data_IF_904987435192
#
_entry.id   IF_904987435192
#
_cell.length_a   1.000
_cell.length_b   1.000
_cell.length_c   1.000
_cell.angle_alpha   90.00
_cell.angle_beta   90.00
_cell.angle_gamma   90.00
#
_symmetry.space_group_name_H-M   'P 1'
#
loop_
_entity.id
_entity.type
_entity.pdbx_description
1 polymer ?
#
# COMPACT_ATOMS: atom_id res chain seq x y z
N UNK A 1 19.75 10.74 13.35
CA UNK A 1 19.47 10.94 12.10
C UNK A 1 18.14 11.60 11.89
N UNK A 2 17.76 12.71 11.36
CA UNK A 2 17.06 13.40 11.54
C UNK A 2 15.94 14.03 10.09
N UNK A 3 14.98 13.48 10.44
CA UNK A 3 14.26 13.38 8.34
C UNK A 3 12.96 14.56 8.45
N UNK A 4 13.13 15.21 7.68
CA UNK A 4 11.89 15.94 7.32
C UNK A 4 11.22 15.30 6.28
N UNK A 5 10.02 14.47 6.49
CA UNK A 5 8.72 13.95 5.46
C UNK A 5 8.33 14.78 5.31
N UNK A 6 8.23 15.10 3.98
CA UNK A 6 7.51 15.98 3.13
C UNK A 6 5.97 15.03 2.51
N UNK A 7 5.01 15.61 3.03
CA UNK A 7 3.81 14.86 2.48
C UNK A 7 2.61 15.57 1.79
N UNK A 8 2.71 16.00 0.39
CA UNK A 8 1.28 16.92 0.04
C UNK A 8 0.17 16.92 0.41
N UNK A 9 -0.65 15.71 0.43
CA UNK A 9 -2.03 15.65 0.86
C UNK A 9 -2.37 16.13 2.69
N UNK A 10 -3.56 16.61 2.85
CA UNK A 10 -3.56 16.81 4.16
C UNK A 10 -4.18 15.63 4.80
N UNK A 11 -3.97 15.33 6.42
CA UNK A 11 -3.96 14.40 6.85
C UNK A 11 -5.16 14.33 8.29
N UNK A 12 -5.84 13.07 8.57
CA UNK A 12 -6.12 11.87 8.01
C UNK A 12 -6.68 11.89 6.56
N UNK A 13 -6.81 11.05 5.93
CA UNK A 13 -7.96 10.49 4.95
C UNK A 13 -7.59 8.85 4.82
N UNK A 14 -8.34 8.17 3.58
CA UNK A 14 -8.74 6.87 4.02
C UNK A 14 -7.88 6.21 2.93
N UNK A 15 -6.69 7.11 2.37
CA UNK A 15 -5.96 6.79 0.68
C UNK A 15 -4.76 5.65 1.61
N UNK A 16 -4.38 4.51 0.40
CA UNK A 16 -3.39 3.48 0.60
C UNK A 16 -2.14 4.37 0.90
N UNK A 17 -1.82 6.03 0.56
CA UNK A 17 -0.83 6.44 0.28
C UNK A 17 -0.80 7.18 1.27
N UNK A 18 -1.66 7.92 2.28
CA UNK A 18 -1.83 7.93 3.85
C UNK A 18 -1.33 6.70 4.80
N UNK A 19 -1.88 5.50 4.66
CA UNK A 19 -1.45 4.53 5.64
C UNK A 19 -0.22 4.37 5.06
N UNK A 20 0.38 4.02 3.91
CA UNK A 20 1.71 4.04 3.64
C UNK A 20 2.66 5.37 4.27
N UNK A 21 2.30 5.85 3.99
CA UNK A 21 3.39 7.35 5.02
C UNK A 21 3.20 7.27 6.30
N UNK A 22 1.80 7.16 6.81
CA UNK A 22 2.04 7.07 8.14
C UNK A 22 2.85 5.69 8.88
N UNK A 23 2.60 4.66 8.32
CA UNK A 23 3.37 3.73 9.06
C UNK A 23 5.10 3.78 8.63
N UNK A 24 5.18 4.75 7.32
CA UNK A 24 6.67 4.91 7.16
C UNK A 24 7.47 5.36 8.62
N UNK A 25 6.86 6.61 8.64
CA UNK A 25 7.32 7.56 9.30
C UNK A 25 7.08 6.91 10.98
N UNK A 26 6.13 6.22 11.33
CA UNK A 26 5.88 5.49 12.50
C UNK A 26 7.17 4.33 12.62
N UNK A 27 7.28 3.56 11.64
CA UNK A 27 8.43 2.72 11.68
C UNK A 27 9.53 2.86 11.45
N UNK A 28 10.16 4.24 11.08
CA UNK A 28 11.27 5.11 11.14
C UNK A 28 11.86 5.30 12.53
N UNK A 29 10.64 6.08 12.94
CA UNK A 29 10.55 6.33 14.21
C UNK A 29 10.85 5.43 15.30
N UNK A 30 10.11 4.08 15.38
CA UNK A 30 10.75 2.96 15.91
C UNK A 30 11.98 2.38 15.87
N UNK A 31 12.72 2.60 14.86
CA UNK A 31 13.87 1.96 14.20
C UNK A 31 14.88 3.26 14.88
N UNK A 32 14.52 4.49 15.46
CA UNK A 32 15.60 5.55 16.03
C UNK A 32 15.52 6.30 15.35
N UNK A 33 15.05 6.90 14.42
CA UNK A 33 15.46 8.12 13.33
C UNK A 33 14.14 8.75 13.89
N UNK A 34 14.27 10.39 13.63
CA UNK A 34 13.70 11.49 14.50
C UNK A 34 12.98 11.86 12.80
N UNK A 35 11.91 11.76 12.93
CA UNK A 35 10.94 12.11 11.92
C UNK A 35 10.31 13.08 12.04
N UNK A 36 10.45 14.38 11.55
CA UNK A 36 9.27 15.26 10.86
C UNK A 36 8.35 14.92 10.09
N UNK A 37 6.64 15.08 10.04
CA UNK A 37 5.96 14.49 9.20
C UNK A 37 5.54 16.02 8.61
N UNK A 38 5.92 16.56 7.49
CA UNK A 38 5.68 18.09 6.74
C UNK A 38 4.17 17.62 5.67
N UNK A 39 2.75 17.99 6.16
CA UNK A 39 1.60 17.93 6.15
C UNK A 39 0.90 19.58 5.59
N UNK A 40 0.14 19.47 4.15
CA UNK A 40 -0.08 20.74 3.70
C UNK A 40 -1.64 20.79 4.83
N UNK A 41 -2.05 22.38 5.65
CA UNK A 41 -2.89 22.95 6.18
C UNK A 41 -3.42 23.52 6.21
N UNK A 42 -5.08 23.70 5.93
CA UNK A 42 -5.43 24.96 5.68
C UNK A 42 -5.63 25.90 7.49
N UNK A 43 -5.65 25.02 8.30
CA UNK A 43 -5.98 25.65 9.50
C UNK A 43 -4.51 25.88 10.44
N UNK A 44 -4.07 26.44 11.14
CA UNK A 44 -3.35 26.93 12.62
C UNK A 44 -3.13 25.29 12.93
N UNK A 45 -4.49 24.64 13.33
CA UNK A 45 -4.42 23.42 14.33
C UNK A 45 -3.72 22.40 13.25
N UNK A 46 -2.14 22.00 14.15
CA UNK A 46 -2.07 20.58 13.19
C UNK A 46 -3.02 19.60 14.23
N UNK A 47 -3.28 18.30 13.25
CA UNK A 47 -3.80 17.07 13.73
C UNK A 47 -2.05 16.68 14.44
N UNK A 48 -2.45 16.29 16.06
CA UNK A 48 -1.93 15.89 16.84
C UNK A 48 -1.13 14.84 16.19
N UNK A 49 0.44 14.34 16.67
CA UNK A 49 0.62 12.78 16.51
C UNK A 49 0.00 11.72 16.85
N UNK A 50 -0.92 12.16 18.23
CA UNK A 50 -1.52 11.14 18.71
C UNK A 50 -2.43 10.98 18.34
N UNK A 51 -3.32 11.58 17.33
CA UNK A 51 -4.65 11.37 16.83
C UNK A 51 -4.67 10.90 15.38
N UNK A 52 -3.23 11.38 14.66
CA UNK A 52 -2.87 10.03 13.38
C UNK A 52 -2.33 8.80 14.03
N UNK A 53 -1.96 8.86 15.09
CA UNK A 53 -1.42 7.46 15.14
C UNK A 53 -2.61 6.83 16.07
N UNK A 54 -3.38 7.46 16.69
CA UNK A 54 -5.28 6.62 16.75
C UNK A 54 -5.66 5.86 15.70
N UNK A 55 -5.96 7.28 14.75
CA UNK A 55 -6.20 7.38 13.30
C UNK A 55 -6.27 6.14 12.50
N UNK A 56 -4.71 5.77 12.36
CA UNK A 56 -4.01 4.56 11.67
C UNK A 56 -3.53 3.53 12.58
N UNK A 57 -4.01 3.68 13.44
CA UNK A 57 -3.80 2.44 14.51
C UNK A 57 -1.91 1.87 14.49
N UNK A 58 -1.23 2.93 14.84
CA UNK A 58 0.61 3.01 14.50
C UNK A 58 0.94 2.86 15.84
N UNK A 59 2.04 2.52 16.40
CA UNK A 59 2.69 2.63 16.79
C UNK A 59 4.34 3.86 17.00
N UNK A 60 4.67 4.24 17.24
CA UNK A 60 6.09 4.87 16.85
C UNK A 60 6.23 6.19 17.33
N UNK A 61 7.53 7.15 17.48
CA UNK A 61 7.60 8.12 17.47
C UNK A 61 7.66 9.19 16.41
N UNK A 62 7.07 10.12 16.14
CA UNK A 62 6.99 11.20 14.84
C UNK A 62 6.32 12.20 15.61
N UNK A 63 6.61 13.54 15.01
CA UNK A 63 6.20 14.95 15.30
C UNK A 63 5.79 14.91 14.01
N UNK A 64 4.54 16.43 13.91
CA UNK A 64 3.81 16.41 12.38
C UNK A 64 3.99 17.95 12.53
N UNK A 65 4.46 18.36 11.09
CA UNK A 65 4.85 20.12 10.96
C UNK A 65 3.90 20.50 9.92
N UNK A 66 3.20 21.47 10.70
CA UNK A 66 1.47 21.76 9.42
C UNK A 66 2.91 23.04 8.26
N UNK A 67 2.47 22.93 6.70
CA UNK A 67 2.77 23.60 5.69
C UNK A 67 1.38 24.64 5.64
N UNK A 68 1.53 26.05 5.82
CA UNK A 68 0.54 26.63 5.28
C UNK A 68 -0.18 26.54 4.19
N UNK A 69 -1.53 26.12 3.64
CA UNK A 69 -1.96 26.05 2.16
C UNK A 69 -2.45 27.67 1.64
N UNK A 70 -2.14 27.46 0.31
CA UNK A 70 -2.19 29.02 -0.53
C UNK A 70 -4.11 28.71 -0.67
N UNK A 71 -4.65 30.15 -0.28
CA UNK A 71 -6.07 29.88 -0.15
C UNK A 71 -6.34 30.09 -2.12
N UNK A 72 -5.61 30.56 -2.79
CA UNK A 72 -5.74 31.29 -3.98
C UNK A 72 -5.58 30.04 -4.89
N UNK A 73 -4.79 28.54 -4.64
CA UNK A 73 -4.25 27.89 -5.90
C UNK A 73 -5.50 26.51 -6.09
N UNK A 74 -5.46 26.33 -7.87
CA UNK A 74 -6.09 25.47 -8.37
C UNK A 74 -4.95 24.26 -7.89
N UNK A 75 -5.35 22.95 -7.90
CA UNK A 75 -4.86 21.87 -7.05
C UNK A 75 -3.62 21.32 -7.57
N UNK A 76 -3.02 21.96 -8.88
CA UNK A 76 -2.19 21.88 -9.33
C UNK A 76 -0.98 22.74 -8.87
N UNK A 77 -1.46 23.61 -8.76
CA UNK A 77 -0.20 24.73 -8.22
C UNK A 77 -0.06 24.55 -6.54
N UNK A 78 -1.10 24.06 -6.49
CA UNK A 78 -1.33 24.66 -4.73
C UNK A 78 -0.21 22.95 -4.05
N UNK A 79 0.28 22.17 -4.84
CA UNK A 79 1.31 21.18 -5.02
C UNK A 79 2.59 21.84 -4.91
N UNK A 80 2.68 22.36 -6.02
CA UNK A 80 4.09 23.17 -6.28
C UNK A 80 4.44 24.18 -5.43
N UNK A 81 3.01 24.98 -4.52
CA UNK A 81 3.47 26.60 -3.56
C UNK A 81 3.57 25.67 -2.25
N UNK A 82 2.78 24.08 -1.63
CA UNK A 82 3.58 23.49 -0.63
C UNK A 82 4.62 23.09 -1.42
N UNK A 83 5.65 22.68 -2.28
CA UNK A 83 7.01 22.05 -2.23
C UNK A 83 7.80 22.86 -1.79
N UNK A 84 7.53 24.81 -2.05
CA UNK A 84 8.22 25.51 -2.56
C UNK A 84 8.35 26.05 -0.92
N UNK A 85 7.31 26.00 0.06
CA UNK A 85 6.95 26.45 1.42
C UNK A 85 7.97 24.97 2.18
N UNK A 86 8.07 23.85 1.99
CA UNK A 86 9.03 22.54 2.13
C UNK A 86 10.05 23.09 1.69
N UNK A 87 10.40 23.11 1.12
CA UNK A 87 11.78 23.73 0.94
C UNK A 87 12.41 25.09 1.31
N UNK A 88 11.41 25.73 1.41
CA UNK A 88 11.86 26.90 2.82
C UNK A 88 12.28 26.78 4.23
N UNK A 89 11.32 25.70 4.26
CA UNK A 89 10.99 25.39 5.91
C UNK A 89 11.95 25.30 6.89
N UNK A 90 12.04 25.81 7.93
CA UNK A 90 13.53 25.41 8.81
C UNK A 90 14.20 24.10 9.63
N UNK A 91 12.08 23.25 9.64
CA UNK A 91 12.82 22.41 9.79
C UNK A 91 13.47 21.25 8.48
N UNK A 92 13.00 21.35 7.22
CA UNK A 92 13.69 21.00 6.41
C UNK A 92 14.83 21.40 6.44
N UNK A 93 15.60 22.74 6.48
CA UNK A 93 16.92 22.86 6.17
C UNK A 93 17.68 22.73 7.64
N UNK A 94 17.15 22.07 8.51
CA UNK A 94 17.78 21.66 9.75
C UNK A 94 18.26 20.03 9.77
N UNK A 95 17.08 19.65 9.08
CA UNK A 95 17.68 18.07 8.82
C UNK A 95 18.47 17.39 7.86
N UNK A 96 18.42 16.61 8.33
CA UNK A 96 19.97 15.89 7.63
C UNK A 96 19.27 15.37 5.85
N UNK A 97 18.59 15.01 6.38
CA UNK A 97 17.72 15.16 4.30
C UNK A 97 16.30 15.17 4.23
N UNK A 98 15.51 15.44 3.43
CA UNK A 98 14.53 15.47 3.47
C UNK A 98 13.70 14.24 2.47
N UNK A 99 12.59 13.42 3.24
CA UNK A 99 12.00 12.36 2.17
C UNK A 99 10.84 12.73 1.72
N UNK A 100 10.43 12.24 0.79
CA UNK A 100 9.21 12.76 -0.28
C UNK A 100 8.89 11.62 -1.08
N UNK A 101 7.52 11.55 -1.83
CA UNK A 101 7.16 10.93 -2.48
C UNK A 101 6.22 11.67 -3.78
N UNK A 102 6.16 12.91 -3.83
CA UNK A 102 5.66 14.28 -4.50
C UNK A 102 6.58 14.72 -5.39
N UNK A 103 6.85 14.37 -6.83
CA UNK A 103 7.38 14.90 -7.58
C UNK A 103 7.80 16.83 -7.50
N UNK A 104 6.73 17.55 -7.42
CA UNK A 104 7.31 18.84 -7.46
C UNK A 104 8.34 19.03 -6.31
N UNK A 105 8.06 18.28 -4.92
CA UNK A 105 8.98 18.45 -4.05
C UNK A 105 10.16 18.24 -4.07
N UNK A 106 10.44 17.08 -4.67
CA UNK A 106 11.50 16.27 -5.01
C UNK A 106 12.26 17.46 -5.80
N UNK A 107 11.95 18.04 -7.24
CA UNK A 107 12.41 19.01 -7.90
C UNK A 107 12.74 20.27 -7.33
N UNK A 108 11.74 20.84 -5.89
CA UNK A 108 12.18 22.29 -5.52
C UNK A 108 13.07 22.02 -4.75
N UNK A 109 13.36 20.41 -4.08
CA UNK A 109 14.52 20.67 -2.83
C UNK A 109 15.43 19.78 -3.35
N UNK A 110 15.64 19.25 -4.21
CA UNK A 110 17.17 19.21 -5.19
C UNK A 110 17.29 20.28 -5.83
N UNK A 111 17.09 21.40 -6.48
CA UNK A 111 17.06 22.67 -6.64
C UNK A 111 17.65 23.98 -5.94
N UNK A 112 16.72 23.42 -4.26
CA UNK A 112 17.62 23.83 -3.34
C UNK A 112 19.42 23.86 -2.70
N UNK A 113 19.30 22.58 -3.16
CA UNK A 113 20.47 22.07 -3.11
C UNK A 113 20.05 21.35 -1.34
N UNK A 114 18.97 20.74 -1.17
CA UNK A 114 18.70 19.90 -0.17
C UNK A 114 19.14 18.29 -0.49
N UNK A 115 19.57 17.65 0.38
CA UNK A 115 19.83 16.23 0.52
C UNK A 115 17.77 15.54 0.29
N UNK A 116 18.18 14.95 -0.91
CA UNK A 116 16.70 14.26 -0.71
C UNK A 116 16.66 12.71 -0.96
N UNK A 117 15.70 11.52 -0.25
CA UNK A 117 15.40 10.33 -0.61
C UNK A 117 14.23 10.65 -1.10
N UNK A 118 14.24 9.94 -2.45
CA UNK A 118 12.83 9.73 -3.36
C UNK A 118 12.13 8.50 -3.24
N UNK A 119 10.75 8.65 -2.65
CA UNK A 119 10.09 7.63 -3.13
C UNK A 119 8.94 7.35 -3.92
N UNK A 120 8.74 6.29 -4.65
CA UNK A 120 8.13 6.18 -5.93
C UNK A 120 7.45 4.64 -6.01
N UNK A 121 7.14 4.47 -6.64
CA UNK A 121 5.95 3.57 -6.36
C UNK A 121 5.07 2.93 -8.37
N UNK A 122 5.85 4.04 -9.20
CA UNK A 122 4.93 3.89 -10.59
C UNK A 122 6.52 3.96 -11.76
N UNK A 123 6.41 3.16 -12.51
CA UNK A 123 7.04 3.24 -13.65
C UNK A 123 6.56 5.02 -14.31
N UNK A 124 6.62 5.78 -14.00
CA UNK A 124 6.58 7.25 -14.77
C UNK A 124 6.96 7.49 -15.33
N UNK A 125 8.65 6.82 -16.29
CA UNK A 125 8.85 6.78 -17.28
C UNK A 125 8.33 6.05 -18.25
N UNK A 126 7.83 5.45 -17.77
CA UNK A 126 7.19 4.22 -18.79
C UNK A 126 5.71 4.99 -19.52
N UNK A 127 5.27 5.06 -18.60
CA UNK A 127 3.63 5.43 -18.14
C UNK A 127 3.52 6.81 -18.94
N UNK A 128 4.54 8.11 -18.52
CA UNK A 128 4.32 9.43 -18.83
C UNK A 128 5.70 9.50 -19.70
N UNK A 129 6.24 9.30 -21.04
CA UNK A 129 7.28 9.83 -21.75
C UNK A 129 8.04 11.13 -21.42
N UNK A 130 7.15 11.84 -21.34
CA UNK A 130 7.21 13.63 -21.36
C UNK A 130 8.28 13.81 -19.82
N UNK A 131 7.72 13.02 -18.88
CA UNK A 131 8.80 13.31 -17.76
C UNK A 131 9.80 12.53 -17.59
N UNK A 132 10.52 11.85 -18.79
CA UNK A 132 12.05 11.03 -18.95
C UNK A 132 12.85 11.47 -18.51
N UNK A 133 12.94 13.20 -19.28
CA UNK A 133 14.31 14.06 -19.08
C UNK A 133 14.53 14.70 -17.63
N UNK A 134 13.28 14.99 -16.85
CA UNK A 134 12.90 15.34 -15.24
C UNK A 134 13.14 14.28 -14.84
N UNK A 135 13.21 13.23 -14.59
CA UNK A 135 13.31 11.86 -13.88
C UNK A 135 14.33 11.73 -14.26
N UNK A 136 15.08 11.51 -15.41
CA UNK A 136 16.91 11.42 -15.84
C UNK A 136 17.55 12.69 -14.76
N UNK A 137 16.92 14.06 -14.68
CA UNK A 137 17.70 14.75 -14.50
C UNK A 137 17.92 14.70 -12.36
N UNK A 138 16.59 14.22 -11.83
CA UNK A 138 16.40 13.64 -10.51
C UNK A 138 17.36 12.81 -10.08
N UNK A 139 17.32 11.57 -11.17
CA UNK A 139 18.38 10.18 -10.71
C UNK A 139 19.65 10.54 -10.53
N UNK A 140 20.24 11.50 -11.52
CA UNK A 140 21.67 12.40 -11.46
C UNK A 140 22.24 12.51 -10.82
N UNK A 141 20.77 13.45 -10.25
CA UNK A 141 21.23 15.04 -9.13
C UNK A 141 22.50 14.60 -7.65
N UNK A 142 22.98 15.69 -8.17
CA UNK A 142 24.58 15.25 -6.75
C UNK A 142 24.08 15.20 -5.38
N UNK A 143 22.78 15.71 -5.32
CA UNK A 143 21.83 15.74 -3.84
C UNK A 143 20.49 14.63 -3.42
N UNK A 144 20.64 13.67 -4.52
CA UNK A 144 19.98 12.91 -4.44
C UNK A 144 20.24 11.91 -3.59
N UNK A 145 20.07 11.20 -2.52
CA UNK A 145 20.95 10.34 -1.62
C UNK A 145 20.39 8.99 -2.27
N UNK A 146 19.16 8.94 -2.66
CA UNK A 146 18.37 7.75 -3.07
C UNK A 146 17.16 7.29 -3.48
N UNK A 147 16.69 6.73 -4.32
CA UNK A 147 15.32 6.48 -4.11
C UNK A 147 14.77 4.98 -4.20
N UNK A 148 13.63 4.64 -3.31
CA UNK A 148 12.61 3.97 -3.01
C UNK A 148 11.90 3.75 -3.59
N UNK A 149 11.81 2.43 -4.36
CA UNK A 149 10.54 1.51 -4.86
C UNK A 149 9.78 1.09 -4.36
N UNK A 150 8.76 0.91 -4.22
CA UNK A 150 7.72 0.00 -4.09
C UNK A 150 7.42 -1.98 -4.33
N UNK A 151 8.38 -1.29 -5.73
CA UNK A 151 8.49 -3.17 -6.65
C UNK A 151 10.08 -2.73 -7.06
N UNK A 152 10.18 -4.45 -7.76
CA UNK A 152 11.37 -4.35 -8.54
C UNK A 152 11.24 -4.19 -9.98
N UNK A 153 10.10 -4.49 -9.92
CA UNK A 153 9.77 -4.05 -11.65
C UNK A 153 9.48 -2.37 -12.11
N UNK A 154 9.42 -1.89 -10.91
CA UNK A 154 9.06 0.03 -10.92
C UNK A 154 11.18 0.15 -10.81
N UNK A 155 12.00 -0.20 -9.84
CA UNK A 155 13.01 0.22 -10.02
C UNK A 155 13.94 -0.12 -11.10
N UNK A 156 13.31 -1.27 -11.94
CA UNK A 156 14.22 -1.86 -13.38
C UNK A 156 13.47 -0.76 -14.22
N UNK A 157 12.33 -0.53 -14.64
CA UNK A 157 12.02 0.71 -15.51
C UNK A 157 12.71 1.89 -15.34
N UNK A 158 13.55 2.37 -13.57
CA UNK A 158 14.39 3.47 -13.65
C UNK A 158 15.54 3.40 -14.13
N UNK A 159 16.13 2.11 -13.82
CA UNK A 159 17.38 1.42 -14.10
C UNK A 159 17.16 1.76 -15.62
N UNK A 160 16.51 1.27 -16.27
CA UNK A 160 16.05 1.30 -17.68
C UNK A 160 16.39 2.74 -18.36
N UNK A 161 15.64 3.64 -17.73
CA UNK A 161 15.80 5.62 -17.76
C UNK A 161 17.33 5.18 -17.92
N UNK A 162 18.16 5.18 -16.87
CA UNK A 162 19.62 5.08 -16.96
C UNK A 162 19.36 5.81 -15.49
N UNK A 163 19.08 5.47 -14.63
CA UNK A 163 19.45 5.92 -13.11
C UNK A 163 20.78 5.00 -12.66
N UNK A 164 21.23 5.34 -11.95
CA UNK A 164 22.37 4.43 -10.85
C UNK A 164 21.75 3.77 -10.20
N UNK A 165 21.93 2.49 -10.88
CA UNK A 165 21.61 1.09 -10.15
C UNK A 165 21.71 1.14 -7.71
N UNK A 166 23.09 1.94 -8.06
CA UNK A 166 23.33 2.13 -6.30
C UNK A 166 22.43 2.90 -5.96
N UNK A 167 21.62 3.93 -6.43
CA UNK A 167 20.67 4.43 -5.75
C UNK A 167 19.84 3.95 -5.57
N UNK A 168 19.12 3.49 -6.04
CA UNK A 168 18.39 2.59 -5.89
C UNK A 168 17.67 1.36 -5.05
N UNK A 169 16.95 1.24 -4.72
CA UNK A 169 16.48 0.18 -3.65
C UNK A 169 15.13 0.05 -3.91
N UNK A 170 14.36 -1.36 -3.33
CA UNK A 170 13.32 -1.57 -3.56
C UNK A 170 13.04 -1.96 -1.94
N UNK A 171 12.05 -1.21 -1.40
CA UNK A 171 11.36 -1.33 -0.05
C UNK A 171 9.77 -1.97 -0.46
N UNK A 172 9.21 -2.93 -0.15
CA UNK A 172 8.10 -3.32 -0.60
C UNK A 172 7.07 -2.57 0.84
N UNK A 173 6.20 -2.64 0.66
CA UNK A 173 5.32 -1.94 2.05
C UNK A 173 5.07 -3.35 2.65
N UNK A 174 4.42 -3.55 3.78
CA UNK A 174 4.57 -4.12 5.35
C UNK A 174 3.28 -3.90 5.36
N UNK A 175 2.88 -5.34 6.47
CA UNK A 175 2.38 -5.28 7.44
C UNK A 175 2.45 -5.04 8.98
N UNK A 176 1.62 -4.44 9.85
CA UNK A 176 1.77 -4.63 11.51
C UNK A 176 1.11 -5.29 12.31
N UNK A 177 2.56 -6.71 12.87
CA UNK A 177 2.05 -7.72 13.87
C UNK A 177 0.48 -7.60 14.41
N UNK A 178 0.91 -6.67 15.23
CA UNK A 178 0.08 -5.49 16.01
C UNK A 178 -1.34 -5.49 16.00
N UNK A 179 -1.68 -5.04 14.55
CA UNK A 179 -3.13 -5.11 13.78
C UNK A 179 -3.40 -6.63 13.48
N UNK A 180 -2.92 -8.16 13.81
CA UNK A 180 -3.46 -8.91 13.52
C UNK A 180 -3.38 -9.60 14.99
N UNK A 181 -3.60 -8.80 15.83
CA UNK A 181 -3.82 -9.37 17.09
C UNK A 181 -5.16 -9.15 17.29
N UNK A 182 -5.85 -10.39 18.46
CA UNK A 182 -5.85 -10.97 18.67
C UNK A 182 -5.69 -12.54 17.36
N UNK A 183 -4.57 -13.60 17.08
CA UNK A 183 -4.81 -14.16 16.60
C UNK A 183 -6.16 -15.45 16.66
N UNK A 184 -7.54 -15.15 15.56
CA UNK A 184 -8.63 -16.38 16.13
C UNK A 184 -8.53 -17.16 15.28
N UNK A 185 -8.77 -18.51 15.44
CA UNK A 185 -9.37 -19.61 14.43
C UNK A 185 -10.04 -18.84 13.49
N UNK A 186 -10.54 -19.72 12.44
CA UNK A 186 -11.16 -19.52 10.96
C UNK A 186 -12.60 -19.92 11.81
N UNK A 187 -12.73 -20.95 12.90
CA UNK A 187 -14.43 -21.21 13.08
C UNK A 187 -15.06 -19.89 14.21
N UNK A 188 -13.88 -19.69 14.97
CA UNK A 188 -14.32 -18.45 16.04
C UNK A 188 -14.42 -17.25 15.34
N UNK A 189 -13.56 -16.65 14.62
CA UNK A 189 -13.69 -15.47 13.34
C UNK A 189 -15.35 -15.77 13.03
N UNK A 190 -15.79 -17.01 12.45
CA UNK A 190 -16.70 -16.67 12.00
C UNK A 190 -18.00 -16.71 12.65
N UNK A 191 -17.67 -17.38 13.81
CA UNK A 191 -18.82 -16.90 14.96
C UNK A 191 -18.78 -15.86 15.77
N UNK A 192 -17.64 -15.24 15.52
CA UNK A 192 -17.96 -13.64 15.85
C UNK A 192 -18.39 -12.52 15.12
N UNK A 193 -18.24 -12.93 13.37
CA UNK A 193 -18.72 -12.37 12.96
C UNK A 193 -19.69 -12.62 12.10
N UNK A 194 -20.67 -14.05 12.39
CA UNK A 194 -22.11 -14.04 11.89
C UNK A 194 -21.77 -14.52 10.79
N UNK A 195 -20.99 -15.20 10.61
CA UNK A 195 -20.68 -15.65 9.08
C UNK A 195 -20.93 -17.40 9.01
N UNK A 196 -21.27 -17.95 7.82
CA UNK A 196 -21.21 -19.63 7.98
C UNK A 196 -20.20 -20.37 8.47
N UNK A 197 -20.22 -21.16 9.23
CA UNK A 197 -18.99 -22.31 9.43
C UNK A 197 -19.02 -23.14 8.68
N UNK A 198 -19.68 -23.88 8.03
CA UNK A 198 -19.51 -24.86 7.21
C UNK A 198 -19.23 -24.36 5.47
N UNK A 199 -19.98 -23.47 5.09
CA UNK A 199 -19.86 -22.73 4.01
C UNK A 199 -18.24 -22.41 3.64
N UNK A 200 -17.52 -21.85 2.15
CA UNK A 200 -16.33 -21.48 2.05
C UNK A 200 -16.79 -20.02 2.22
N UNK A 201 -16.21 -19.28 2.63
CA UNK A 201 -16.03 -17.77 2.51
C UNK A 201 -14.85 -17.44 2.20
N UNK A 202 -15.06 -16.32 1.09
CA UNK A 202 -14.06 -15.25 0.20
C UNK A 202 -13.92 -14.30 0.47
N UNK A 203 -12.86 -13.50 0.91
CA UNK A 203 -12.94 -12.28 1.80
C UNK A 203 -12.22 -11.33 0.95
N UNK A 204 -12.53 -9.86 0.60
CA UNK A 204 -11.89 -8.82 -0.35
C UNK A 204 -12.04 -7.75 0.73
N UNK A 205 -10.98 -7.22 1.05
CA UNK A 205 -10.60 -5.83 2.15
C UNK A 205 -10.04 -4.68 1.07
N UNK A 206 -11.12 -3.34 1.51
CA UNK A 206 -10.52 -2.20 0.42
C UNK A 206 -11.67 -1.50 0.26
N UNK A 207 -11.74 -0.94 -0.60
CA UNK A 207 -12.64 0.41 -1.04
C UNK A 207 -13.66 -0.61 -2.17
N UNK A 208 -15.04 -0.25 -1.84
CA UNK A 208 -15.90 -1.37 -2.51
C UNK A 208 -16.47 -0.33 -3.44
N UNK A 209 -16.11 -0.56 -5.03
CA UNK A 209 -16.27 -0.15 -6.11
C UNK A 209 -15.79 -0.72 -7.79
N UNK A 210 -16.54 -0.78 -8.56
CA UNK A 210 -16.11 -0.99 -9.89
C UNK A 210 -14.76 -0.49 -10.59
N UNK A 211 -13.70 0.44 -10.30
CA UNK A 211 -12.75 0.60 -10.47
C UNK A 211 -11.75 -0.31 -9.58
N UNK A 212 -12.22 -1.31 -9.04
CA UNK A 212 -11.15 -2.29 -7.78
C UNK A 212 -11.61 -3.65 -8.71
N UNK A 213 -12.59 -3.73 -9.68
CA UNK A 213 -12.78 -5.23 -10.22
C UNK A 213 -13.83 -5.96 -9.44
N UNK A 214 -14.29 -4.97 -8.65
CA UNK A 214 -15.22 -6.46 -8.19
C UNK A 214 -16.54 -7.00 -8.78
N UNK A 215 -16.74 -5.97 -9.67
CA UNK A 215 -17.82 -7.49 -10.89
C UNK A 215 -17.43 -8.29 -10.98
N UNK A 216 -16.02 -8.64 -11.31
CA UNK A 216 -15.79 -10.33 -11.79
C UNK A 216 -16.02 -11.28 -10.41
N UNK A 217 -16.10 -10.74 -8.96
CA UNK A 217 -16.33 -11.33 -7.71
C UNK A 217 -18.04 -11.28 -8.25
N UNK A 218 -18.51 -10.70 -8.24
CA UNK A 218 -20.26 -10.57 -8.16
C UNK A 218 -20.59 -11.33 -9.36
N UNK A 219 -19.69 -11.58 -10.31
CA UNK A 219 -20.13 -12.98 -11.41
C UNK A 219 -19.37 -14.22 -10.81
N UNK A 220 -18.39 -14.13 -9.58
CA UNK A 220 -18.40 -15.77 -9.35
C UNK A 220 -19.53 -15.76 -8.86
N UNK A 221 -19.83 -14.59 -7.80
CA UNK A 221 -20.91 -14.89 -6.32
C UNK A 221 -22.54 -15.58 -7.15
N UNK A 222 -22.61 -15.06 -8.23
CA UNK A 222 -23.83 -15.18 -8.83
C UNK A 222 -23.63 -16.60 -9.19
N UNK A 223 -22.44 -17.30 -9.39
CA UNK A 223 -22.20 -18.95 -10.39
C UNK A 223 -21.48 -19.88 -9.41
N UNK A 224 -21.83 -19.51 -7.97
CA UNK A 224 -21.36 -20.40 -6.56
C UNK A 224 -22.05 -19.74 -5.40
N UNK A 225 -23.70 -20.07 -5.29
CA UNK A 225 -24.57 -19.67 -4.18
C UNK A 225 -24.09 -20.31 -2.67
N UNK A 226 -23.79 -21.41 -3.23
CA UNK A 226 -22.66 -22.40 -1.79
C UNK A 226 -21.77 -21.81 -1.17
N UNK A 227 -21.28 -20.57 -1.61
CA UNK A 227 -20.20 -19.85 -1.51
C UNK A 227 -20.69 -18.37 -0.37
N UNK A 228 -20.17 -18.14 0.42
CA UNK A 228 -20.20 -16.76 1.07
C UNK A 228 -18.92 -15.62 0.23
N UNK A 229 -19.35 -14.29 -0.19
CA UNK A 229 -18.17 -13.20 -0.28
C UNK A 229 -18.79 -12.50 0.54
N UNK A 230 -17.51 -12.00 0.99
CA UNK A 230 -17.62 -10.39 1.71
C UNK A 230 -16.77 -9.53 1.24
N UNK A 231 -17.31 -8.74 1.42
CA UNK A 231 -16.46 -7.38 0.71
C UNK A 231 -16.73 -6.18 1.65
N UNK A 232 -15.30 -5.67 2.37
CA UNK A 232 -15.40 -5.17 3.38
C UNK A 232 -14.38 -3.61 3.06
N UNK A 233 -15.32 -3.07 3.48
CA UNK A 233 -14.34 -1.56 3.22
C UNK A 233 -15.29 -0.42 2.07
N UNK A 234 -16.95 -0.96 2.09
CA UNK A 234 -17.58 0.01 1.59
C UNK A 234 -17.74 1.38 1.99
N UNK A 235 -17.81 2.83 1.62
CA UNK A 235 -17.93 4.17 1.79
C UNK A 235 -19.14 4.18 1.95
N UNK A 236 -20.31 3.74 1.09
CA UNK A 236 -21.70 4.42 0.84
C UNK A 236 -22.44 3.28 0.11
N UNK A 237 -23.14 3.78 -0.64
CA UNK A 237 -24.28 3.48 -1.77
C UNK A 237 -23.04 3.57 -2.65
N UNK A 238 -22.67 2.20 -3.82
CA UNK A 238 -22.38 2.51 -5.38
C UNK A 238 -22.74 1.42 -5.95
N UNK A 239 -22.70 1.29 -7.51
CA UNK A 239 -23.05 0.33 -8.28
C UNK A 239 -23.23 -1.48 -7.90
N UNK A 240 -21.83 -1.16 -6.78
CA UNK A 240 -21.44 -2.60 -6.36
C UNK A 240 -22.41 -3.04 -5.16
N UNK A 241 -22.52 -2.22 -4.72
CA UNK A 241 -23.43 -2.06 -3.34
C UNK A 241 -24.46 -2.51 -3.61
N UNK A 242 -25.26 -1.66 -4.52
CA UNK A 242 -26.71 -2.34 -5.71
C UNK A 242 -27.13 -3.92 -5.68
N UNK A 243 -25.70 -4.17 -6.42
CA UNK A 243 -26.19 -5.88 -7.20
C UNK A 243 -25.44 -5.99 -6.43
N UNK A 244 -25.09 -6.32 -4.98
CA UNK A 244 -24.39 -6.97 -3.77
C UNK A 244 -26.01 -7.39 -3.38
N UNK A 245 -26.38 -6.33 -2.98
CA UNK A 245 -28.35 -6.50 -2.37
C UNK A 245 -28.79 -7.13 -2.73
N UNK A 246 -28.76 -7.99 -4.54
CA UNK A 246 -29.80 -8.90 -4.73
C UNK A 246 -28.64 -9.92 -4.76
N UNK A 247 -27.72 -10.59 -4.14
CA UNK A 247 -26.78 -11.72 -4.30
C UNK A 247 -27.48 -12.33 -2.69
N UNK A 248 -27.97 -13.89 -2.30
CA UNK A 248 -28.11 -13.66 -0.74
C UNK A 248 -26.78 -13.90 0.15
N UNK A 249 -26.11 -14.63 -0.97
CA UNK A 249 -24.53 -15.13 -0.49
C UNK A 249 -23.47 -13.88 -0.67
N UNK A 250 -24.18 -13.05 -0.35
CA UNK A 250 -22.76 -11.49 -0.64
C UNK A 250 -23.75 -10.29 0.90
N UNK A 251 -22.15 -10.77 1.16
CA UNK A 251 -22.14 -9.48 2.61
C UNK A 251 -21.17 -8.20 2.15
N UNK A 252 -22.04 -6.95 1.84
CA UNK A 252 -20.91 -6.07 2.33
C UNK A 252 -21.01 -5.49 3.47
N UNK A 253 -19.68 -4.98 3.94
CA UNK A 253 -19.15 -4.53 5.56
C UNK A 253 -18.85 -3.17 5.21
N UNK A 254 -19.30 -2.01 5.84
CA UNK A 254 -18.75 -0.72 5.99
C UNK A 254 -17.39 -0.47 6.10
N UNK A 255 -16.58 0.29 5.88
CA UNK A 255 -15.28 0.76 6.18
C UNK A 255 -15.07 0.41 7.79
N UNK A 256 -14.07 -0.19 8.08
CA UNK A 256 -13.84 -0.43 9.68
C UNK A 256 -11.97 0.45 9.92
N UNK A 257 -12.02 0.16 10.99
CA UNK A 257 -10.78 0.45 11.44
C UNK A 257 -9.52 -0.72 11.39
N UNK A 258 -8.87 -0.38 11.60
CA UNK A 258 -7.55 -1.83 10.99
C UNK A 258 -7.75 -2.32 12.24
N UNK A 259 -7.65 -2.22 13.38
CA UNK A 259 -8.04 -2.94 14.80
C UNK A 259 -9.30 -4.37 14.14
N UNK A 260 -10.31 -3.66 13.60
CA UNK A 260 -11.76 -4.61 13.32
C UNK A 260 -11.54 -5.31 12.55
N UNK A 261 -10.45 -5.23 11.46
CA UNK A 261 -10.32 -5.96 10.12
C UNK A 261 -9.49 -7.29 10.25
N UNK A 262 -8.76 -7.41 10.82
CA UNK A 262 -8.30 -9.10 11.28
C UNK A 262 -8.98 -10.29 11.39
N UNK A 263 -10.21 -10.26 11.81
CA UNK A 263 -11.31 -10.72 12.11
C UNK A 263 -11.85 -11.58 10.97
N UNK A 264 -12.18 -10.42 9.58
CA UNK A 264 -12.51 -11.33 8.83
C UNK A 264 -11.45 -11.39 7.84
N UNK A 265 -9.81 -11.12 8.20
CA UNK A 265 -9.16 -11.63 7.61
C UNK A 265 -9.35 -13.76 7.71
N UNK A 266 -8.77 -13.42 8.95
CA UNK A 266 -9.03 -15.13 9.85
C UNK A 266 -10.02 -15.95 9.44
N UNK A 267 -11.52 -15.22 9.14
CA UNK A 267 -12.78 -15.99 9.06
C UNK A 267 -12.59 -16.29 7.64
N UNK A 268 -11.50 -15.85 6.27
CA UNK A 268 -11.57 -15.95 5.31
C UNK A 268 -10.93 -17.82 4.96
N UNK A 269 -11.54 -18.64 4.12
CA UNK A 269 -10.73 -19.74 3.25
C UNK A 269 -10.07 -18.75 1.95
N UNK A 270 -10.23 -17.94 1.51
CA UNK A 270 -9.67 -17.35 0.68
C UNK A 270 -9.77 -15.54 0.37
N UNK A 271 -8.32 -15.29 0.75
CA UNK A 271 -8.26 -13.79 0.62
C UNK A 271 -8.59 -12.96 -1.26
N UNK A 272 -8.88 -12.45 -2.01
CA UNK A 272 -8.83 -12.49 -2.55
C UNK A 272 -8.76 -10.89 -3.20
N UNK A 273 -7.75 -10.90 -3.76
CA UNK A 273 -7.28 -9.56 -5.07
C UNK A 273 -8.44 -9.92 -6.25
N UNK A 274 -8.88 -8.99 -6.82
CA UNK A 274 -10.07 -8.97 -7.83
C UNK A 274 -8.93 -9.36 -9.40
N UNK A 275 -9.10 -10.08 -9.74
CA UNK A 275 -8.50 -10.66 -11.15
C UNK A 275 -9.05 -9.50 -12.28
N UNK A 276 -9.09 -8.42 -12.03
CA UNK A 276 -9.84 -8.02 -12.84
C UNK A 276 -8.53 -7.20 -14.31
N UNK A 277 -9.29 -6.62 -15.19
CA UNK A 277 -8.11 -5.87 -16.31
C UNK A 277 -8.29 -4.74 -15.91
N UNK A 278 -8.80 -4.11 -15.53
CA UNK A 278 -9.24 -2.35 -15.45
C UNK A 278 -8.03 -1.62 -14.87
N UNK A 279 -7.64 -2.34 -13.48
CA UNK A 279 -5.88 -1.55 -13.41
C UNK A 279 -4.93 -1.96 -13.85
N UNK A 280 -5.38 -3.37 -14.41
CA UNK A 280 -3.96 -3.74 -15.75
C UNK A 280 -4.02 -2.63 -17.19
N UNK A 281 -5.24 -2.01 -17.73
CA UNK A 281 -5.37 -1.49 -18.43
C UNK A 281 -5.27 -0.16 -18.54
N UNK A 282 -5.55 0.54 -17.07
CA UNK A 282 -5.69 2.07 -16.59
C UNK A 282 -4.13 2.77 -16.41
N UNK A 283 -3.16 1.80 -15.47
CA UNK A 283 -2.38 2.13 -14.58
C UNK A 283 -1.04 1.45 -14.92
N UNK A 284 -0.98 0.52 -16.22
CA UNK A 284 -0.69 -0.48 -16.48
C UNK A 284 0.15 -1.37 -14.72
N UNK A 285 0.98 -2.76 -15.00
CA UNK A 285 1.19 -3.64 -13.92
C UNK A 285 1.84 -2.99 -13.15
N UNK A 286 1.35 -2.25 -11.97
CA UNK A 286 2.77 -1.34 -11.07
C UNK A 286 2.16 -1.04 -9.55
N UNK A 287 1.53 -1.78 -9.25
CA UNK A 287 1.53 -1.45 -7.70
C UNK A 287 0.99 -2.49 -7.03
N UNK A 288 2.05 -3.10 -6.11
CA UNK A 288 1.18 -4.44 -5.43
C UNK A 288 0.56 -3.95 -4.08
N UNK A 289 -0.87 -3.94 -3.72
CA UNK A 289 -1.23 -3.71 -2.61
C UNK A 289 -1.49 -3.48 -1.96
N UNK A 290 -1.33 -2.68 -0.80
CA UNK A 290 -1.01 -2.69 0.63
C UNK A 290 -1.65 -3.81 1.34
N UNK A 291 -3.02 -4.30 0.84
CA UNK A 291 -3.71 -5.69 1.55
C UNK A 291 -2.46 -6.99 1.19
N UNK A 292 -2.48 -6.73 0.19
CA UNK A 292 -1.50 -8.10 -0.24
C UNK A 292 -0.37 -8.50 1.32
N UNK A 293 -0.02 -7.60 1.78
CA UNK A 293 0.95 -7.76 3.00
C UNK A 293 -0.02 -8.37 4.24
N UNK A 294 -0.82 -7.94 4.30
CA UNK A 294 -2.14 -8.38 5.47
C UNK A 294 -2.71 -9.68 5.24
N UNK A 295 -2.54 -9.92 3.84
CA UNK A 295 -3.20 -11.10 3.17
C UNK A 295 -2.49 -12.36 3.54
N UNK A 296 -0.98 -12.20 3.04
CA UNK A 296 0.00 -13.32 3.31
C UNK A 296 0.11 -13.24 5.23
N UNK A 297 0.38 -12.34 5.83
CA UNK A 297 0.25 -12.57 7.24
C UNK A 297 -0.59 -13.06 7.51
N UNK A 298 -2.00 -12.69 7.29
CA UNK A 298 -3.03 -13.79 7.87
C UNK A 298 -3.21 -15.26 7.70
N UNK A 299 -2.06 -15.94 6.74
CA UNK A 299 -2.12 -17.23 6.81
C UNK A 299 -3.35 -17.74 6.13
N UNK A 300 -3.91 -17.56 4.69
CA UNK A 300 -4.81 -17.48 4.53
C UNK A 300 -4.67 -18.33 2.92
N UNK A 301 -5.62 -18.68 2.05
CA UNK A 301 -5.05 -19.03 0.98
C UNK A 301 -5.50 -17.38 0.35
N UNK A 302 -4.13 -17.29 -0.52
CA UNK A 302 -4.48 -15.98 -1.15
C UNK A 302 -4.38 -16.34 -3.01
N UNK A 303 -5.25 -15.50 -3.44
CA UNK A 303 -5.90 -15.60 -4.45
C UNK A 303 -5.92 -14.00 -5.25
N UNK A 304 -5.43 -14.15 -6.27
CA UNK A 304 -5.03 -12.85 -7.10
C UNK A 304 -4.42 -13.18 -8.43
N UNK A 305 -4.46 -12.12 -9.09
CA UNK A 305 -4.75 -11.87 -10.86
C UNK A 305 -2.81 -12.46 -10.99
N UNK A 306 -2.38 -13.28 -12.28
CA UNK A 306 -1.63 -13.08 -13.05
C UNK A 306 -0.79 -11.94 -13.01
N UNK A 307 -0.17 -11.19 -13.10
CA UNK A 307 0.37 -9.73 -12.96
C UNK A 307 2.00 -9.44 -12.73
N UNK A 308 2.84 -9.01 -13.41
CA UNK A 308 4.53 -8.72 -13.49
C UNK A 308 4.84 -8.07 -11.90
N UNK A 309 3.95 -7.12 -11.58
CA UNK A 309 4.16 -6.97 -9.84
C UNK A 309 4.04 -8.00 -8.74
N UNK A 310 2.63 -8.46 -8.76
CA UNK A 310 2.65 -9.59 -8.08
C UNK A 310 3.38 -10.66 -7.74
N UNK A 311 3.92 -11.18 -9.00
CA UNK A 311 4.63 -12.16 -9.64
C UNK A 311 6.29 -11.70 -8.26
N UNK A 312 6.40 -10.94 -8.28
CA UNK A 312 7.53 -10.28 -7.19
C UNK A 312 7.28 -11.05 -6.01
N UNK A 313 6.60 -11.11 -5.60
CA UNK A 313 5.86 -12.07 -4.26
C UNK A 313 4.82 -13.17 -3.91
N UNK A 314 4.49 -13.34 -5.66
CA UNK A 314 3.48 -14.79 -5.29
C UNK A 314 3.78 -15.17 -6.36
N UNK A 315 3.90 -17.10 -5.80
CA UNK A 315 4.73 -17.73 -6.80
C UNK A 315 3.04 -18.80 -6.65
N UNK A 316 2.71 -18.90 -8.02
CA UNK A 316 1.71 -20.05 -8.35
C UNK A 316 1.93 -20.84 -7.61
N UNK A 317 0.49 -21.94 -7.03
CA UNK A 317 0.71 -22.97 -6.28
C UNK A 317 1.49 -23.54 -5.07
N UNK A 318 2.59 -22.19 -5.01
CA UNK A 318 3.71 -21.83 -3.62
C UNK A 318 2.71 -21.65 -2.81
N UNK A 319 2.45 -20.05 -2.81
CA UNK A 319 2.01 -19.16 -1.96
C UNK A 319 0.86 -18.31 -2.07
N UNK A 320 0.21 -18.37 -3.34
CA UNK A 320 -0.75 -18.13 -3.43
C UNK A 320 -1.24 -19.22 -4.61
N UNK A 321 -2.35 -19.19 -5.48
CA UNK A 321 -3.72 -19.42 -6.16
C UNK A 321 -3.40 -17.95 -7.30
N UNK A 322 -3.19 -18.42 -8.25
CA UNK A 322 -2.96 -16.77 -9.44
C UNK A 322 -4.01 -17.53 -10.17
N UNK A 323 -4.44 -16.51 -11.03
CA UNK A 323 -5.69 -16.46 -11.99
C UNK A 323 -5.20 -15.39 -13.35
N UNK A 324 -5.34 -15.95 -14.42
CA UNK A 324 -5.52 -14.93 -15.64
C UNK A 324 -6.68 -13.80 -15.50
N UNK A 325 -5.56 -12.31 -15.51
CA UNK A 325 -6.91 -11.45 -15.27
C UNK A 325 -7.67 -11.44 -16.39
N UNK A 326 -9.41 -11.06 -15.86
CA UNK A 326 -10.54 -11.23 -16.56
C UNK A 326 -11.11 -12.60 -16.96
N UNK A 327 -10.48 -13.00 -16.47
CA UNK A 327 -11.03 -14.79 -16.53
C UNK A 327 -11.92 -15.71 -15.42
N UNK A 328 -13.35 -15.36 -16.20
CA UNK A 328 -14.17 -15.90 -14.76
C UNK A 328 -14.39 -17.00 -14.53
N UNK A 329 -14.28 -18.20 -15.55
CA UNK A 329 -14.26 -19.29 -15.48
C UNK A 329 -12.72 -19.80 -14.61
N UNK A 330 -11.45 -19.43 -14.72
CA UNK A 330 -10.26 -19.68 -14.67
C UNK A 330 -10.47 -19.40 -12.98
N UNK A 331 -11.11 -18.41 -12.68
CA UNK A 331 -11.66 -18.02 -11.00
C UNK A 331 -12.63 -18.94 -10.22
N UNK A 332 -13.36 -19.49 -10.78
CA UNK A 332 -14.59 -20.30 -10.67
C UNK A 332 -13.94 -21.75 -10.24
N UNK A 333 -13.38 -22.16 -11.28
CA UNK A 333 -12.59 -22.88 -11.29
C UNK A 333 -11.48 -23.08 -10.27
N UNK A 334 -10.67 -21.95 -9.91
CA UNK A 334 -9.66 -21.89 -9.18
C UNK A 334 -10.13 -21.76 -7.74
N UNK A 335 -11.62 -21.20 -7.27
CA UNK A 335 -12.19 -20.80 -6.03
C UNK A 335 -12.62 -22.62 -5.56
N UNK A 336 -13.26 -23.52 -6.36
CA UNK A 336 -13.48 -24.28 -6.02
C UNK A 336 -12.44 -25.88 -5.80
N UNK A 337 -11.10 -24.99 -6.59
CA UNK A 337 -9.96 -26.07 -6.34
C UNK A 337 -9.78 -25.78 -4.98
N UNK A 338 -9.29 -24.70 -4.17
CA UNK A 338 -9.08 -24.19 -2.99
C UNK A 338 -9.79 -24.12 -1.88
N UNK A 339 -11.30 -24.55 -2.60
CA UNK A 339 -11.97 -24.58 -1.47
C UNK A 339 -12.72 -26.32 -0.67
N UNK A 340 -12.48 -26.88 -1.80
CA UNK A 340 -12.35 -28.61 -1.77
C UNK A 340 -11.12 -29.26 -1.70
N UNK A 341 -9.80 -29.36 -2.04
CA UNK A 341 -8.38 -29.50 -1.89
C UNK A 341 -7.58 -28.84 -0.52
N UNK A 342 -7.90 -29.53 0.50
CA UNK A 342 -7.78 -29.13 1.55
C UNK A 342 -6.18 -28.52 2.04
N UNK A 343 -5.35 -29.78 1.42
CA UNK A 343 -4.09 -30.41 0.88
C UNK A 343 -3.08 -29.13 0.63
N UNK A 344 -3.69 -28.63 -0.44
CA UNK A 344 -3.58 -27.21 -0.97
C UNK A 344 -3.63 -26.04 -0.33
N UNK A 345 -4.75 -25.80 -0.05
CA UNK A 345 -5.21 -24.52 1.06
C UNK A 345 -3.98 -24.41 1.95
N UNK A 346 -3.82 -26.09 2.94
CA UNK A 346 -3.02 -25.45 3.48
C UNK A 346 -1.47 -25.32 3.54
N UNK A 347 -0.77 -26.11 2.33
CA UNK A 347 0.49 -25.40 1.28
C UNK A 347 0.47 -23.84 0.89
N UNK A 348 -0.43 -23.14 0.41
CA UNK A 348 -0.66 -22.59 -0.30
C UNK A 348 -0.53 -21.06 1.53
N UNK A 349 -1.43 -21.69 2.33
CA UNK A 349 -1.66 -20.71 3.34
C UNK A 349 -0.01 -20.93 4.16
N UNK A 350 0.48 -21.85 4.57
CA UNK A 350 1.88 -22.14 5.06
C UNK A 350 3.09 -20.94 4.23
N UNK A 351 2.82 -21.33 2.87
CA UNK A 351 3.79 -20.70 1.79
C UNK A 351 3.19 -18.98 2.73
N UNK A 352 2.03 -18.46 2.21
CA UNK A 352 1.58 -17.26 1.99
C UNK A 352 2.22 -16.61 3.85
N UNK A 353 2.25 -17.39 4.58
CA UNK A 353 2.79 -17.11 6.33
C UNK A 353 4.27 -16.97 6.28
N UNK A 354 4.93 -17.75 5.42
CA UNK A 354 6.67 -17.45 4.89
C UNK A 354 6.48 -16.42 4.19
N UNK A 355 6.14 -16.30 3.23
CA UNK A 355 6.59 -15.05 2.69
C UNK A 355 6.55 -13.80 3.05
N UNK A 356 5.04 -13.54 4.11
CA UNK A 356 5.05 -12.41 4.88
C UNK A 356 6.10 -12.35 5.78
N UNK A 357 7.00 -13.24 6.43
CA UNK A 357 8.22 -13.37 7.35
C UNK A 357 9.18 -11.73 6.37
N UNK A 358 10.19 -10.59 7.25
CA UNK A 358 10.61 -9.81 6.90
C UNK A 358 9.67 -8.36 5.81
N UNK A 359 8.51 -9.08 6.06
CA UNK A 359 7.38 -8.23 5.20
C UNK A 359 6.90 -7.02 6.50
N UNK A 360 7.43 -6.46 7.31
CA UNK A 360 6.60 -5.54 8.52
C UNK A 360 7.29 -4.16 7.87
N UNK A 361 6.68 -3.29 8.36
CA UNK A 361 6.64 -2.05 8.11
C UNK A 361 7.87 -1.85 9.23
N UNK A 362 8.65 -2.67 10.36
CA UNK A 362 9.66 -2.36 11.14
C UNK A 362 11.02 -3.02 10.33
N UNK A 363 10.63 -4.00 9.48
CA UNK A 363 11.82 -3.99 8.56
C UNK A 363 11.81 -3.47 7.44
N UNK A 364 10.84 -3.18 6.96
CA UNK A 364 11.16 -1.87 5.74
C UNK A 364 11.89 -0.55 6.42
N UNK A 365 11.73 -0.36 7.12
CA UNK A 365 12.29 0.87 7.71
C UNK A 365 13.56 0.69 8.49
N UNK A 366 13.94 -0.32 8.80
CA UNK A 366 15.18 -0.87 9.10
C UNK A 366 15.82 -0.66 7.97
N UNK A 367 15.64 -1.25 6.79
CA UNK A 367 16.22 -1.20 5.66
C UNK A 367 16.43 0.00 4.88
N UNK A 368 15.38 0.75 5.21
CA UNK A 368 15.44 2.05 4.61
C UNK A 368 16.39 3.37 5.23
N UNK A 369 16.33 3.01 6.40
CA UNK A 369 17.48 3.79 7.26
C UNK A 369 18.94 3.52 7.09
N UNK A 370 19.20 2.32 6.86
CA UNK A 370 20.31 1.62 6.52
C UNK A 370 21.14 1.78 5.48
N UNK A 371 19.97 1.54 4.44
CA UNK A 371 20.29 2.32 2.95
C UNK A 371 20.95 4.04 3.22
N UNK A 372 19.87 4.54 3.57
CA UNK A 372 20.16 6.31 3.19
C UNK A 372 21.48 6.36 4.67
N UNK A 373 21.77 6.10 5.41
CA UNK A 373 22.94 5.87 6.07
C UNK A 373 24.19 5.91 5.45
N UNK A 374 24.60 4.45 4.77
CA UNK A 374 25.75 4.17 3.72
C UNK A 374 25.18 4.88 2.65
N UNK A 375 24.42 5.70 2.10
CA UNK A 375 24.64 6.44 1.23
C UNK A 375 25.00 7.88 1.35
N UNK A 376 24.70 8.87 2.94
CA UNK A 376 25.24 9.36 3.47
C UNK A 376 26.50 9.57 3.76
N UNK A 377 26.91 8.28 4.20
CA UNK A 377 28.81 8.47 4.31
C UNK A 377 29.36 8.23 2.94
N UNK A 378 28.81 7.85 1.63
CA UNK A 378 29.38 8.04 0.40
C UNK A 378 29.14 9.04 -0.77
N UNK A 379 28.25 10.34 0.09
CA UNK A 379 27.79 11.42 -0.54
C UNK A 379 28.79 12.61 0.27
N UNK A 380 29.75 12.48 0.01
CA UNK A 380 30.30 14.01 0.93
C UNK A 380 29.65 15.08 0.65
#
# INVERSE_FOLDING_TARGET
>A
MRIAYAYDEPLPHTGADAEQVVNTVAALGRNGVSVQLLIPSASKDAPQPAALREYFQVDGPFEVGLIPKSPLSARFFEKWTHAFRVAGDERTRTADLAYTRNLPSVVTLLRQGRRVMYEHFRPWGDQYPALRPVLRWIMHHPKLVGAVFHSDHTRQSYINLGAPPERLMVAHNGWDPRRMEPRLSRKDARVQLGLPVEKPVVVYTGRVNRKKGLDILLGAARRMEDMTLVLVGSEGEGSIEAEAKELSNVRVVPWLKFSELAPYLYAADVLIIPPSLEPLQRHGNTVLPIKLFLYLAAGRVVLAPEAPDTAELLKNEVNAALVPPGDLDALLTTLRRVTSDTGLADRLSAGAIEAARGLTWDSRALRIRDFITARLAATP
#
